data_IF_235016402201
#
_entry.id   IF_235016402201
#
_cell.length_a   1.000
_cell.length_b   1.000
_cell.length_c   1.000
_cell.angle_alpha   90.00
_cell.angle_beta   90.00
_cell.angle_gamma   90.00
#
_symmetry.space_group_name_H-M   'P 1'
#
loop_
_entity.id
_entity.type
_entity.pdbx_description
1 polymer ?
#
# COMPACT_ATOMS: atom_id res chain seq x y z
N UNK A 1 -4.95 34.88 -6.04
CA UNK A 1 -5.27 33.73 -6.75
C UNK A 1 -6.95 33.38 -7.18
N UNK A 2 -7.41 32.72 -7.61
CA UNK A 2 -8.67 32.40 -8.48
C UNK A 2 -8.72 31.08 -7.60
N UNK A 3 -9.32 30.23 -6.95
CA UNK A 3 -10.09 29.17 -6.54
C UNK A 3 -9.43 28.39 -6.94
N UNK A 4 -9.40 28.41 -8.64
CA UNK A 4 -8.92 26.97 -9.44
C UNK A 4 -7.04 26.80 -9.29
N UNK A 5 -6.66 28.05 -9.65
CA UNK A 5 -5.23 28.37 -9.31
C UNK A 5 -4.72 27.95 -7.94
N UNK A 6 -5.49 27.93 -6.72
CA UNK A 6 -4.73 27.70 -5.69
C UNK A 6 -5.04 25.73 -5.69
N UNK A 7 -6.18 25.55 -5.72
CA UNK A 7 -6.83 23.92 -6.45
C UNK A 7 -4.88 23.46 -7.37
N UNK A 8 -5.03 23.83 -7.94
CA UNK A 8 -3.75 23.68 -9.18
C UNK A 8 -1.98 23.94 -8.13
N UNK A 9 -2.25 24.75 -7.53
CA UNK A 9 -1.05 25.05 -6.41
C UNK A 9 -1.22 23.69 -5.53
N UNK A 10 -2.10 23.21 -4.94
CA UNK A 10 -2.08 22.85 -3.99
C UNK A 10 -1.68 21.27 -4.46
N UNK A 11 -2.08 20.93 -5.56
CA UNK A 11 -2.01 19.69 -6.31
C UNK A 11 -0.22 19.37 -6.58
N UNK A 12 0.05 20.51 -7.02
CA UNK A 12 1.48 20.88 -7.34
C UNK A 12 2.59 20.48 -6.35
N UNK A 13 2.09 21.42 -5.35
CA UNK A 13 3.25 21.33 -4.28
C UNK A 13 2.58 20.02 -3.00
N UNK A 14 1.82 19.45 -3.28
CA UNK A 14 1.75 18.45 -2.49
C UNK A 14 2.56 17.23 -3.13
N UNK A 15 2.67 17.24 -4.77
CA UNK A 15 3.68 15.93 -5.59
C UNK A 15 4.79 16.61 -5.63
N UNK A 16 5.22 18.01 -5.25
CA UNK A 16 6.60 18.29 -5.30
C UNK A 16 6.86 17.86 -3.97
N UNK A 17 6.46 18.25 -2.82
CA UNK A 17 6.72 17.77 -1.19
C UNK A 17 6.93 16.57 -0.98
N UNK A 18 6.08 15.89 -1.56
CA UNK A 18 6.13 13.83 -2.09
C UNK A 18 7.47 13.62 -2.83
N UNK A 19 7.72 14.38 -3.30
CA UNK A 19 8.70 14.19 -4.50
C UNK A 19 10.16 13.40 -3.78
N UNK A 20 9.79 15.28 -3.30
CA UNK A 20 11.37 16.00 -2.29
C UNK A 20 11.56 14.79 -1.05
N UNK A 21 10.67 14.86 -0.32
CA UNK A 21 10.20 13.79 0.91
C UNK A 21 10.96 12.75 0.70
N UNK A 22 10.61 11.79 -0.24
CA UNK A 22 11.21 10.55 -0.79
C UNK A 22 12.65 10.82 -0.95
N UNK A 23 12.69 11.68 -1.63
CA UNK A 23 14.77 12.42 -2.05
C UNK A 23 15.32 11.90 -0.84
N UNK A 24 14.89 13.06 0.25
CA UNK A 24 15.26 13.09 1.42
C UNK A 24 15.49 12.24 2.07
N UNK A 25 14.20 11.00 1.93
CA UNK A 25 14.61 9.62 3.04
C UNK A 25 15.78 9.09 2.44
N UNK A 26 15.64 9.24 1.21
CA UNK A 26 16.88 7.83 0.47
C UNK A 26 18.68 8.40 0.86
N UNK A 27 18.61 10.04 0.62
CA UNK A 27 19.50 10.51 1.63
C UNK A 27 20.07 10.20 2.92
N UNK A 28 18.78 10.26 3.48
CA UNK A 28 18.73 10.36 4.99
C UNK A 28 18.66 9.01 5.98
N UNK A 29 18.53 7.78 4.24
CA UNK A 29 18.06 6.51 5.05
C UNK A 29 16.61 6.27 6.28
N UNK A 30 15.86 7.15 6.13
CA UNK A 30 14.85 7.21 7.21
C UNK A 30 13.72 6.58 6.27
N UNK A 31 12.95 6.10 7.24
CA UNK A 31 11.00 5.49 6.34
C UNK A 31 10.75 6.39 5.76
N UNK A 32 10.82 6.47 4.36
CA UNK A 32 9.87 7.71 3.45
C UNK A 32 8.72 7.71 4.07
N UNK A 33 8.23 7.17 4.81
CA UNK A 33 6.30 7.83 4.96
C UNK A 33 6.40 8.80 6.40
N UNK A 34 7.99 8.72 7.06
CA UNK A 34 8.13 9.66 8.57
C UNK A 34 8.36 10.64 7.87
N UNK A 35 9.24 10.61 6.61
CA UNK A 35 9.91 12.00 6.38
C UNK A 35 8.34 12.71 5.66
N UNK A 36 8.01 11.69 4.57
CA UNK A 36 6.54 11.99 3.62
C UNK A 36 5.51 13.03 5.19
N UNK A 37 4.57 12.41 6.08
CA UNK A 37 4.58 12.80 7.27
C UNK A 37 5.00 14.14 7.42
N UNK A 38 5.80 14.32 7.77
CA UNK A 38 6.70 15.44 8.52
C UNK A 38 7.04 17.02 7.23
N UNK A 39 7.01 16.20 6.07
CA UNK A 39 7.01 17.36 4.85
C UNK A 39 5.95 18.17 5.04
N UNK A 40 4.92 16.80 4.84
CA UNK A 40 3.34 17.71 4.91
C UNK A 40 2.81 18.47 6.06
N UNK A 41 3.26 18.26 7.58
CA UNK A 41 2.95 18.82 8.36
C UNK A 41 3.74 20.03 8.39
N UNK A 42 4.81 20.28 7.78
CA UNK A 42 5.95 21.07 7.74
C UNK A 42 5.19 22.54 6.35
N UNK A 43 4.32 21.79 5.27
CA UNK A 43 3.94 22.62 4.16
C UNK A 43 2.72 22.97 4.37
N UNK A 44 1.58 22.47 5.27
CA UNK A 44 0.60 22.70 5.55
C UNK A 44 0.39 23.64 6.35
N UNK A 45 -0.74 23.73 7.52
CA UNK A 45 -1.53 25.08 7.75
C UNK A 45 -0.66 25.34 9.36
N UNK A 46 0.25 24.50 10.15
CA UNK A 46 0.71 24.87 11.29
C UNK A 46 2.44 25.47 10.68
N UNK A 47 2.66 24.91 9.47
CA UNK A 47 4.49 25.44 9.00
C UNK A 47 4.08 26.52 8.22
N UNK A 48 4.38 26.25 7.02
CA UNK A 48 4.53 27.52 5.63
C UNK A 48 3.00 28.01 5.24
N UNK A 49 1.94 27.10 5.72
CA UNK A 49 0.55 27.25 5.06
C UNK A 49 0.75 27.22 3.39
N UNK A 50 1.14 26.13 2.68
CA UNK A 50 1.12 26.45 1.46
C UNK A 50 0.22 25.26 0.44
N UNK A 51 -0.39 23.99 1.62
CA UNK A 51 -0.99 23.09 1.08
C UNK A 51 -1.97 23.22 2.28
N UNK A 52 -3.22 22.83 1.26
CA UNK A 52 -4.69 23.64 2.22
C UNK A 52 -5.08 22.31 1.96
N UNK A 53 -5.47 21.12 2.25
CA UNK A 53 -6.40 20.13 1.74
C UNK A 53 -8.02 20.19 1.35
N UNK A 54 -8.45 21.75 2.82
CA UNK A 54 -9.95 22.23 2.84
C UNK A 54 -10.31 22.40 1.58
N UNK A 55 -8.97 23.06 0.34
CA UNK A 55 -9.61 23.34 -0.84
C UNK A 55 -9.79 23.19 -2.13
N UNK A 56 -9.44 21.70 -1.47
CA UNK A 56 -10.48 20.67 -2.61
C UNK A 56 -11.36 20.06 -2.59
N UNK A 57 -11.86 20.35 -1.46
CA UNK A 57 -13.04 20.53 -1.35
C UNK A 57 -13.66 18.59 -1.11
N UNK A 58 -15.18 18.73 -2.31
CA UNK A 58 -16.02 17.22 -2.40
C UNK A 58 -14.56 16.46 -3.27
N UNK A 59 -13.70 17.14 -4.14
CA UNK A 59 -12.93 16.63 -4.98
C UNK A 59 -11.57 15.92 -4.16
N UNK A 60 -11.22 16.22 -2.72
CA UNK A 60 -10.31 15.43 -1.82
C UNK A 60 -10.83 14.04 -1.89
N UNK A 61 -12.18 13.87 -1.14
CA UNK A 61 -12.91 12.47 -1.02
C UNK A 61 -12.62 11.86 -2.12
N UNK A 62 -13.25 12.06 -3.15
CA UNK A 62 -13.59 11.11 -4.12
C UNK A 62 -11.99 10.75 -4.58
N UNK A 63 -11.00 11.77 -5.06
CA UNK A 63 -9.29 11.62 -5.09
C UNK A 63 -8.48 10.31 -3.84
N UNK A 64 -9.05 10.78 -2.85
CA UNK A 64 -8.32 9.55 -1.81
C UNK A 64 -9.07 8.58 -2.35
N UNK A 65 -10.11 8.24 -2.16
CA UNK A 65 -10.79 7.03 -2.53
C UNK A 65 -10.69 6.13 -3.71
N UNK A 66 -10.27 6.80 -4.93
CA UNK A 66 -10.11 6.36 -6.24
C UNK A 66 -8.31 6.02 -5.88
N UNK A 67 -7.41 6.74 -5.65
CA UNK A 67 -6.27 6.65 -5.21
C UNK A 67 -5.78 5.43 -4.41
N UNK A 68 -6.31 5.41 -3.03
CA UNK A 68 -6.79 4.06 -1.85
C UNK A 68 -6.91 3.06 -2.67
N UNK A 69 -8.02 2.79 -3.90
CA UNK A 69 -8.42 1.67 -4.99
C UNK A 69 -7.48 1.35 -5.55
N UNK A 70 -6.09 1.94 -5.88
CA UNK A 70 -5.44 1.40 -6.62
C UNK A 70 -4.08 0.88 -5.83
N UNK A 71 -4.35 1.71 -4.18
CA UNK A 71 -3.42 0.68 -3.79
C UNK A 71 -3.81 -0.50 -2.98
N UNK A 72 -4.76 -0.62 -2.88
CA UNK A 72 -5.59 -2.00 -2.30
C UNK A 72 -5.24 -2.96 -3.51
N UNK A 73 -6.27 -2.53 -4.98
CA UNK A 73 -5.97 -3.90 -6.19
C UNK A 73 -4.04 -4.11 -5.99
N UNK A 74 -3.16 -3.09 -6.36
CA UNK A 74 -1.57 -3.65 -6.53
C UNK A 74 -1.42 -4.17 -5.26
N UNK A 75 -2.20 -4.25 -3.79
CA UNK A 75 -1.91 -5.19 -2.83
C UNK A 75 -2.50 -6.37 -3.14
N UNK A 76 -3.69 -6.56 -3.36
CA UNK A 76 -4.33 -7.82 -4.03
C UNK A 76 -3.78 -8.66 -4.62
N UNK A 77 -3.16 -7.65 -6.01
CA UNK A 77 -2.73 -8.56 -7.27
C UNK A 77 -1.33 -9.11 -6.99
N UNK A 78 -0.36 -8.22 -5.65
CA UNK A 78 0.63 -9.08 -5.54
C UNK A 78 1.22 -10.14 -4.47
N UNK A 79 -0.47 -9.92 -3.35
CA UNK A 79 -0.79 -10.79 -2.46
C UNK A 79 -0.79 -12.37 -2.98
N UNK A 80 0.31 -13.03 -2.83
CA UNK A 80 0.68 -14.39 -3.00
C UNK A 80 0.56 -15.38 -1.82
N UNK A 81 -0.34 -16.40 -1.62
CA UNK A 81 -0.25 -17.01 -0.37
C UNK A 81 0.55 -18.08 -0.25
N UNK A 82 1.54 -18.64 0.14
CA UNK A 82 2.21 -19.85 0.02
C UNK A 82 0.56 -21.21 0.39
N UNK A 83 0.95 -22.04 0.06
CA UNK A 83 0.22 -23.40 0.53
C UNK A 83 1.40 -23.93 2.12
N UNK A 84 0.18 -23.43 3.09
CA UNK A 84 0.27 -23.89 4.45
C UNK A 84 0.45 -22.96 5.68
N UNK A 85 1.76 -21.97 4.80
CA UNK A 85 2.32 -21.24 5.94
C UNK A 85 1.84 -19.99 6.35
N UNK A 86 1.50 -20.01 7.46
CA UNK A 86 0.94 -18.24 8.13
C UNK A 86 -0.58 -17.97 7.58
N UNK A 87 -1.47 -18.67 6.48
CA UNK A 87 -2.81 -18.88 6.41
C UNK A 87 -3.74 -18.60 7.57
N UNK A 88 -3.34 -19.54 8.89
CA UNK A 88 -3.99 -19.64 9.93
C UNK A 88 -4.15 -18.58 10.71
N UNK A 89 -2.45 -18.16 10.85
CA UNK A 89 -2.21 -16.87 11.95
C UNK A 89 -2.91 -16.03 11.26
N UNK A 90 -2.83 -15.39 9.68
CA UNK A 90 -3.55 -14.21 9.54
C UNK A 90 -4.85 -14.32 9.39
N UNK A 91 -5.85 -15.48 9.41
CA UNK A 91 -6.76 -15.84 9.53
C UNK A 91 -7.76 -15.46 10.59
N UNK A 92 -6.50 -15.80 11.64
CA UNK A 92 -6.83 -15.14 13.13
C UNK A 92 -6.68 -13.91 13.37
N UNK A 93 -5.42 -13.48 12.90
CA UNK A 93 -5.26 -12.27 13.21
C UNK A 93 -6.46 -11.20 12.33
N UNK A 94 -6.78 -11.44 11.41
CA UNK A 94 -7.69 -10.68 10.54
C UNK A 94 -9.05 -10.99 11.75
N UNK A 95 -10.01 -12.13 11.90
CA UNK A 95 -10.96 -12.38 12.31
C UNK A 95 -11.08 -12.08 13.32
N UNK A 96 -10.17 -12.53 14.83
CA UNK A 96 -10.66 -12.20 15.77
C UNK A 96 -9.25 -11.20 16.48
N UNK A 97 -8.61 -10.90 15.57
CA UNK A 97 -7.71 -9.79 16.24
C UNK A 97 -8.33 -8.30 15.53
N UNK A 98 -8.99 -8.06 14.40
CA UNK A 98 -9.72 -7.11 14.35
C UNK A 98 -10.89 -6.48 15.41
N UNK A 99 -11.85 -7.52 15.57
CA UNK A 99 -12.74 -7.23 16.20
C UNK A 99 -12.10 -7.03 17.76
N UNK A 100 -10.79 -7.59 18.39
CA UNK A 100 -10.48 -7.29 19.60
C UNK A 100 -9.41 -5.70 19.49
N UNK A 101 -8.93 -5.59 18.62
CA UNK A 101 -8.42 -4.39 18.47
C UNK A 101 -9.37 -3.23 18.63
N UNK A 102 -10.41 -3.49 17.90
CA UNK A 102 -11.70 -2.84 17.92
C UNK A 102 -12.38 -2.65 19.46
N UNK A 103 -12.26 -3.65 20.21
CA UNK A 103 -13.14 -3.64 21.47
C UNK A 103 -12.05 -3.01 22.33
N UNK A 104 -10.72 -3.50 22.37
CA UNK A 104 -9.81 -3.00 23.40
C UNK A 104 -9.05 -1.58 22.90
N UNK A 105 -9.26 -1.09 22.02
CA UNK A 105 -9.04 0.46 21.19
C UNK A 105 -9.99 1.53 21.68
N UNK A 106 -11.39 0.68 21.96
CA UNK A 106 -12.50 1.60 22.23
C UNK A 106 -12.48 1.96 23.51
N UNK A 107 -12.00 0.73 24.63
CA UNK A 107 -11.83 1.31 25.83
C UNK A 107 -10.89 2.17 26.23
N UNK A 108 -9.41 1.94 25.46
CA UNK A 108 -8.45 2.26 25.98
C UNK A 108 -8.64 4.24 25.09
N UNK A 109 -9.21 5.03 24.09
CA UNK A 109 -9.63 6.08 23.63
C UNK A 109 -10.83 6.30 24.73
N UNK A 110 -11.52 5.58 25.38
CA UNK A 110 -12.48 6.16 26.11
C UNK A 110 -11.83 6.23 27.79
N UNK A 111 -10.99 5.54 27.85
CA UNK A 111 -10.19 5.83 29.95
C UNK A 111 -9.38 6.30 29.41
N UNK A 112 -8.53 6.70 28.38
CA UNK A 112 -7.03 7.56 28.59
C UNK A 112 -7.50 9.09 27.97
N UNK A 113 -7.93 8.78 26.90
CA UNK A 113 -8.35 9.93 25.93
C UNK A 113 -9.37 11.15 26.09
N UNK A 114 -10.32 10.14 26.92
CA UNK A 114 -11.63 10.86 27.75
C UNK A 114 -12.72 11.39 26.41
N UNK A 115 -12.67 10.31 25.15
CA UNK A 115 -13.39 10.52 24.66
C UNK A 115 -14.83 9.74 24.56
N UNK A 116 -16.12 10.50 24.47
CA UNK A 116 -17.51 9.35 24.70
C UNK A 116 -17.43 8.17 23.93
N UNK A 117 -18.07 7.38 24.54
CA UNK A 117 -18.65 6.01 23.87
C UNK A 117 -18.41 5.49 22.50
N UNK A 118 -19.06 6.26 22.09
CA UNK A 118 -19.64 6.18 20.73
C UNK A 118 -18.36 6.78 19.86
N UNK A 119 -18.01 8.11 20.36
CA UNK A 119 -16.34 8.66 19.53
C UNK A 119 -15.18 7.82 19.55
N UNK A 120 -15.21 6.95 20.54
CA UNK A 120 -14.05 5.86 21.00
C UNK A 120 -14.26 4.89 20.36
N UNK A 121 -15.59 4.23 20.21
CA UNK A 121 -16.26 3.21 18.93
C UNK A 121 -15.30 3.67 17.48
N UNK A 122 -15.56 4.52 16.75
CA UNK A 122 -15.42 5.52 15.78
C UNK A 122 -13.69 5.17 15.61
N UNK A 123 -13.32 6.50 16.77
CA UNK A 123 -11.73 6.07 16.59
C UNK A 123 -11.26 4.66 16.41
N UNK A 124 -11.24 4.00 17.61
CA UNK A 124 -11.11 1.99 17.35
C UNK A 124 -11.35 1.96 15.95
N UNK A 125 -12.52 2.14 15.20
CA UNK A 125 -12.41 1.56 13.81
C UNK A 125 -11.55 1.78 12.56
N UNK A 126 -11.27 3.32 13.48
CA UNK A 126 -10.41 4.33 12.12
C UNK A 126 -8.96 3.65 11.96
N UNK A 127 -8.63 3.18 13.48
CA UNK A 127 -7.18 3.02 13.91
C UNK A 127 -7.03 1.64 14.07
N UNK A 128 -8.06 0.91 13.61
CA UNK A 128 -7.79 -0.81 13.75
C UNK A 128 -7.07 -1.20 12.64
N UNK A 129 -6.97 -0.87 11.39
CA UNK A 129 -5.82 -1.77 10.45
C UNK A 129 -4.99 -1.07 10.77
N UNK A 130 -4.27 -1.87 9.87
CA UNK A 130 -2.37 -1.68 10.10
C UNK A 130 -2.49 -1.67 8.57
N UNK A 131 -2.08 -0.20 7.96
CA UNK A 131 -2.10 0.55 6.92
C UNK A 131 -0.92 -0.31 6.15
N UNK A 132 -1.31 -1.15 4.70
CA UNK A 132 -0.35 -1.89 3.88
C UNK A 132 0.58 -0.64 3.02
N UNK A 133 0.07 0.58 3.22
CA UNK A 133 0.83 1.56 2.03
C UNK A 133 2.54 1.92 3.19
N UNK A 134 2.06 1.57 4.35
CA UNK A 134 3.11 2.14 5.61
C UNK A 134 4.28 0.85 5.57
N UNK A 135 3.47 -0.56 5.78
CA UNK A 135 4.20 -1.88 6.12
C UNK A 135 4.97 -2.34 4.97
N UNK A 136 4.29 -2.60 3.69
CA UNK A 136 4.68 -3.10 2.60
C UNK A 136 6.53 -2.27 2.07
N UNK A 137 6.47 -0.79 2.24
CA UNK A 137 7.87 -0.57 1.87
C UNK A 137 8.55 -0.18 3.04
N UNK A 138 8.46 -0.83 4.32
CA UNK A 138 8.88 -1.17 5.44
C UNK A 138 9.67 -2.42 5.49
N UNK A 139 8.89 -3.27 5.48
CA UNK A 139 9.05 -4.56 4.98
C UNK A 139 10.40 -4.89 4.01
N UNK A 140 10.09 -4.43 2.73
CA UNK A 140 11.22 -4.56 1.67
C UNK A 140 12.37 -3.78 1.92
N UNK A 141 12.19 -2.46 2.70
CA UNK A 141 13.56 -1.51 3.11
C UNK A 141 14.14 -2.22 4.44
N UNK A 142 13.62 -3.26 5.06
CA UNK A 142 14.40 -3.88 5.85
C UNK A 142 14.87 -5.27 5.59
N UNK A 143 14.46 -5.50 4.64
CA UNK A 143 14.77 -7.07 4.13
C UNK A 143 14.39 -8.30 4.49
N UNK A 144 13.00 -8.14 5.14
CA UNK A 144 12.40 -8.83 6.25
C UNK A 144 12.01 -10.43 5.61
N UNK A 145 12.22 -11.37 6.59
CA UNK A 145 12.17 -13.07 6.09
C UNK A 145 10.94 -13.02 5.12
N UNK A 146 10.68 -13.31 4.45
CA UNK A 146 9.51 -13.33 3.35
C UNK A 146 8.58 -13.33 3.66
N UNK A 147 8.23 -15.21 4.68
CA UNK A 147 7.31 -15.64 5.16
C UNK A 147 6.50 -13.82 6.59
N UNK A 148 7.04 -13.92 6.78
CA UNK A 148 6.99 -12.63 7.85
C UNK A 148 5.83 -11.35 7.20
N UNK A 149 6.77 -11.01 6.25
CA UNK A 149 6.21 -9.77 5.27
C UNK A 149 4.89 -10.07 4.75
N UNK A 150 5.05 -11.24 4.20
CA UNK A 150 3.28 -11.62 3.21
C UNK A 150 2.57 -11.57 4.53
N UNK A 151 3.02 -12.10 5.54
CA UNK A 151 1.67 -12.35 6.49
C UNK A 151 1.40 -10.49 7.26
N UNK A 152 2.52 -9.62 7.73
CA UNK A 152 2.65 -8.58 7.70
C UNK A 152 1.42 -7.62 6.58
N UNK A 153 1.84 -7.52 5.35
CA UNK A 153 1.64 -7.57 4.25
C UNK A 153 -0.25 -7.92 4.06
N UNK A 154 -0.31 -9.25 4.13
CA UNK A 154 -1.54 -9.72 4.24
C UNK A 154 -2.48 -9.10 5.17
N UNK A 155 -2.37 -8.93 6.44
CA UNK A 155 -3.11 -8.66 7.75
C UNK A 155 -3.30 -7.35 7.21
N UNK A 156 -2.55 -6.36 6.72
CA UNK A 156 -2.83 -4.64 6.75
C UNK A 156 -3.45 -4.84 5.27
N UNK A 157 -3.56 -5.47 4.53
CA UNK A 157 -4.42 -5.57 3.08
C UNK A 157 -5.79 -6.12 3.46
N UNK A 158 -6.17 -6.89 4.45
CA UNK A 158 -7.59 -7.92 4.72
C UNK A 158 -8.09 -6.49 5.28
N UNK A 159 -7.39 -6.31 6.49
CA UNK A 159 -8.01 -5.15 7.63
C UNK A 159 -8.09 -4.18 7.12
N UNK A 160 -8.12 -3.33 5.78
CA UNK A 160 -7.96 -1.70 5.85
C UNK A 160 -9.21 -1.90 5.35
N UNK A 161 -9.79 -2.78 4.21
CA UNK A 161 -11.43 -2.26 3.97
C UNK A 161 -12.23 -2.50 4.54
N UNK A 162 -12.12 -3.74 5.69
CA UNK A 162 -13.17 -4.11 6.32
C UNK A 162 -13.35 -2.98 8.04
N UNK A 163 -12.19 -2.25 7.99
CA UNK A 163 -12.04 -1.68 9.10
C UNK A 163 -12.57 -0.08 8.61
N UNK A 164 -11.79 0.62 7.08
CA UNK A 164 -13.31 1.47 6.47
C UNK A 164 -14.62 1.50 6.49
N UNK A 165 -15.28 0.23 5.98
CA UNK A 165 -16.45 -0.07 5.96
C UNK A 165 -17.47 0.11 7.40
N UNK A 166 -16.18 -0.67 8.50
CA UNK A 166 -16.85 -0.43 9.92
C UNK A 166 -16.92 0.53 10.28
N UNK A 167 -15.61 1.73 9.88
CA UNK A 167 -15.68 3.48 10.27
C UNK A 167 -16.89 4.52 9.72
N UNK A 168 -17.02 4.03 8.50
CA UNK A 168 -18.07 4.56 7.73
C UNK A 168 -19.52 4.26 8.62
N UNK A 169 -19.92 3.11 8.51
CA UNK A 169 -21.30 2.84 9.26
C UNK A 169 -21.14 3.48 10.98
N UNK A 170 -19.96 3.26 11.64
CA UNK A 170 -20.32 4.07 12.73
C UNK A 170 -20.05 5.15 12.73
N UNK A 171 -19.95 5.83 12.09
CA UNK A 171 -19.88 7.60 11.62
C UNK A 171 -21.48 7.61 11.12
N UNK A 172 -22.17 7.23 10.20
CA UNK A 172 -23.60 6.61 10.26
C UNK A 172 -24.20 6.78 11.83
N UNK A 173 -24.15 5.73 12.48
CA UNK A 173 -24.52 5.89 13.82
C UNK A 173 -24.22 6.59 14.88
N UNK A 174 -23.02 7.33 14.94
CA UNK A 174 -22.72 8.81 15.82
C UNK A 174 -23.44 10.07 15.34
N UNK A 175 -23.93 10.09 14.37
CA UNK A 175 -24.74 10.98 13.57
C UNK A 175 -26.28 10.23 13.28
N UNK A 176 -26.84 9.58 13.50
CA UNK A 176 -27.90 8.94 13.51
C UNK A 176 -28.42 7.56 14.62
N UNK A 177 -28.23 7.67 15.80
CA UNK A 177 -28.15 6.52 16.73
C UNK A 177 -29.36 5.88 16.75
N UNK A 178 -30.40 5.66 15.74
CA UNK A 178 -31.46 4.50 15.45
C UNK A 178 -31.40 3.44 15.20
N UNK A 179 -29.87 3.01 15.39
CA UNK A 179 -29.60 1.67 14.83
C UNK A 179 -29.01 0.40 16.10
N UNK A 180 -29.50 -0.77 16.05
CA UNK A 180 -29.19 -1.47 16.68
C UNK A 180 -27.96 -2.06 16.48
N UNK A 181 -26.56 -2.49 17.64
CA UNK A 181 -25.54 -2.97 17.04
C UNK A 181 -26.00 -4.08 16.22
N UNK A 182 -26.85 -5.31 16.18
CA UNK A 182 -27.22 -5.95 15.10
C UNK A 182 -26.61 -5.41 14.08
N UNK A 183 -28.19 -4.89 13.63
CA UNK A 183 -28.26 -4.07 12.53
C UNK A 183 -26.72 -3.21 11.66
N UNK A 184 -26.29 -2.99 12.32
CA UNK A 184 -24.92 -2.74 11.97
C UNK A 184 -23.69 -3.82 11.67
N UNK A 185 -23.84 -4.51 12.35
CA UNK A 185 -22.71 -6.33 12.05
C UNK A 185 -23.49 -6.46 10.98
N UNK A 186 -24.66 -7.21 10.49
CA UNK A 186 -25.50 -7.05 8.91
C UNK A 186 -25.50 -6.20 8.39
N UNK A 187 -25.34 -4.82 7.84
CA UNK A 187 -24.79 -4.25 7.13
C UNK A 187 -23.15 -4.37 7.00
N UNK A 188 -22.41 -4.80 7.75
CA UNK A 188 -20.90 -4.40 7.73
C UNK A 188 -21.10 -6.10 6.71
N UNK A 189 -21.10 -6.46 7.17
CA UNK A 189 -21.11 -8.24 6.73
C UNK A 189 -21.79 -7.96 5.38
N UNK A 190 -23.07 -7.16 4.68
CA UNK A 190 -23.65 -7.35 3.50
C UNK A 190 -22.85 -6.46 2.65
N UNK A 191 -22.09 -5.37 2.98
CA UNK A 191 -21.82 -4.16 2.49
C UNK A 191 -19.73 -5.00 1.53
N UNK A 192 -18.87 -5.83 2.86
CA UNK A 192 -17.85 -6.60 2.60
C UNK A 192 -18.62 -7.99 1.61
N UNK A 193 -19.46 -8.69 1.49
CA UNK A 193 -19.93 -9.70 0.85
C UNK A 193 -20.34 -8.83 -0.27
N UNK A 194 -21.07 -7.90 -0.60
CA UNK A 194 -20.92 -7.48 -2.04
C UNK A 194 -20.19 -7.06 -2.37
N UNK A 195 -19.48 -6.16 -1.48
CA UNK A 195 -18.20 -5.43 -2.63
C UNK A 195 -16.97 -6.72 -2.75
N UNK A 196 -17.31 -7.83 -1.93
CA UNK A 196 -16.17 -9.05 -2.45
C UNK A 196 -16.96 -9.62 -3.90
N UNK A 197 -18.04 -10.15 -4.07
CA UNK A 197 -18.56 -10.19 -4.82
C UNK A 197 -18.58 -10.08 -6.37
N UNK A 198 -18.85 -8.08 -6.06
CA UNK A 198 -18.57 -7.01 -7.27
C UNK A 198 -17.05 -7.11 -8.00
N UNK A 199 -16.23 -7.34 -6.72
CA UNK A 199 -14.67 -7.24 -7.05
C UNK A 199 -14.18 -8.96 -7.71
N UNK A 200 -14.71 -10.00 -6.97
CA UNK A 200 -14.39 -10.89 -8.05
C UNK A 200 -14.86 -11.31 -9.27
N UNK A 201 -16.46 -10.86 -9.77
CA UNK A 201 -16.83 -10.88 -10.35
C UNK A 201 -16.24 -9.77 -11.53
N UNK A 202 -15.90 -8.09 -11.49
CA UNK A 202 -14.99 -7.43 -12.19
C UNK A 202 -13.35 -7.92 -12.54
N UNK A 203 -12.73 -8.76 -11.00
CA UNK A 203 -11.41 -8.98 -11.43
C UNK A 203 -11.36 -10.26 -12.31
N UNK A 204 -12.47 -11.45 -12.30
CA UNK A 204 -12.52 -11.93 -13.26
C UNK A 204 -12.33 -11.58 -14.48
N UNK A 205 -13.30 -11.05 -14.83
CA UNK A 205 -13.88 -10.15 -16.13
C UNK A 205 -12.31 -9.57 -16.78
N UNK A 206 -11.69 -8.52 -15.53
CA UNK A 206 -10.82 -7.94 -16.28
C UNK A 206 -9.42 -8.93 -16.60
N UNK A 207 -9.45 -10.21 -15.89
CA UNK A 207 -8.13 -11.22 -15.97
C UNK A 207 -8.56 -11.75 -17.25
N UNK A 208 -9.65 -12.32 -17.27
CA UNK A 208 -10.28 -13.00 -19.28
C UNK A 208 -9.89 -11.82 -20.23
N UNK A 209 -10.47 -10.53 -19.51
CA UNK A 209 -9.95 -9.54 -20.79
C UNK A 209 -8.23 -9.23 -20.89
N UNK A 210 -7.71 -8.96 -19.90
CA UNK A 210 -6.25 -9.14 -20.16
C UNK A 210 -5.17 -10.18 -20.45
N UNK A 211 -5.95 -11.53 -20.32
CA UNK A 211 -5.39 -12.86 -21.18
C UNK A 211 -5.20 -13.04 -22.49
N UNK A 212 -6.58 -11.84 -23.27
CA UNK A 212 -6.85 -12.37 -24.81
C UNK A 212 -6.05 -11.04 -25.27
N UNK A 213 -5.48 -10.35 -24.67
CA UNK A 213 -4.65 -9.17 -24.99
C UNK A 213 -3.32 -9.92 -25.78
N UNK A 214 -2.86 -9.24 -26.95
CA UNK A 214 -1.14 -9.46 -27.41
C UNK A 214 -0.39 -9.41 -26.61
N UNK A 215 0.45 -9.99 -26.27
CA UNK A 215 2.01 -9.29 -25.53
C UNK A 215 2.71 -8.12 -26.27
N UNK A 216 2.56 -7.72 -27.32
CA UNK A 216 3.51 -7.37 -28.00
C UNK A 216 2.87 -5.64 -28.50
N UNK A 217 1.35 -5.62 -28.14
CA UNK A 217 0.89 -3.93 -27.81
C UNK A 217 0.33 -3.66 -26.82
N UNK A 218 1.13 -4.31 -25.32
CA UNK A 218 0.09 -4.67 -24.60
C UNK A 218 0.31 -3.91 -22.89
N UNK A 219 1.35 -3.32 -22.56
CA UNK A 219 1.75 -2.40 -21.31
C UNK A 219 0.94 -1.69 -20.91
N UNK A 220 0.55 -0.70 -22.21
CA UNK A 220 0.50 0.23 -21.36
C UNK A 220 -1.23 0.17 -21.64
N UNK A 221 -1.69 -0.47 -23.14
CA UNK A 221 -3.56 -0.90 -22.97
C UNK A 221 -3.88 -1.60 -21.81
N UNK A 222 -3.32 -2.79 -21.42
CA UNK A 222 -3.56 -3.63 -19.85
C UNK A 222 -3.33 -2.52 -18.62
N UNK A 223 -2.52 -1.27 -18.32
CA UNK A 223 -2.32 -0.34 -17.60
C UNK A 223 -3.73 0.22 -17.53
N UNK A 224 -4.27 1.03 -19.04
CA UNK A 224 -5.52 2.22 -19.04
C UNK A 224 -6.71 0.68 -18.35
N UNK A 225 -6.69 -0.11 -19.36
CA UNK A 225 -8.33 -1.30 -18.69
C UNK A 225 -8.01 -1.53 -17.29
N UNK A 226 -7.10 -2.44 -16.52
CA UNK A 226 -6.73 -2.43 -15.20
C UNK A 226 -7.23 -0.76 -14.46
N UNK A 227 -7.03 0.29 -14.72
CA UNK A 227 -7.38 1.44 -13.63
C UNK A 227 -8.78 1.85 -14.43
N UNK A 228 -9.06 1.83 -16.06
CA UNK A 228 -10.28 1.79 -16.27
C UNK A 228 -11.28 1.45 -15.65
N UNK A 229 -11.29 0.01 -15.21
CA UNK A 229 -12.40 -1.15 -14.75
C UNK A 229 -11.98 -0.64 -13.06
N UNK A 230 -11.09 -0.38 -12.82
CA UNK A 230 -10.61 0.11 -11.13
C UNK A 230 -11.34 0.73 -11.00
N UNK A 231 -11.05 2.03 -11.48
CA UNK A 231 -11.91 3.46 -10.69
C UNK A 231 -13.72 3.43 -11.10
N UNK A 232 -13.73 2.71 -12.24
CA UNK A 232 -15.25 2.74 -12.45
C UNK A 232 -15.82 1.81 -11.77
N UNK A 233 -15.47 0.43 -10.97
CA UNK A 233 -16.01 -0.41 -10.35
C UNK A 233 -15.74 0.07 -9.02
N UNK A 234 -15.21 0.98 -8.29
CA UNK A 234 -15.09 1.69 -7.15
C UNK A 234 -16.54 2.77 -6.76
N UNK A 235 -16.30 3.52 -8.00
CA UNK A 235 -17.40 4.58 -8.22
C UNK A 235 -19.04 4.01 -8.67
N UNK A 236 -19.08 2.85 -9.25
CA UNK A 236 -20.33 1.82 -9.04
C UNK A 236 -20.75 1.45 -7.53
N UNK A 237 -19.93 0.91 -6.77
CA UNK A 237 -20.05 0.61 -5.93
C UNK A 237 -20.03 1.27 -5.02
N UNK A 238 -19.98 2.61 -4.97
CA UNK A 238 -20.29 3.83 -4.30
C UNK A 238 -21.60 3.79 -4.31
N UNK A 239 -22.07 4.30 -5.56
CA UNK A 239 -23.77 4.83 -5.91
C UNK A 239 -24.49 4.17 -6.20
N UNK A 240 -23.91 2.79 -6.33
CA UNK A 240 -25.88 1.76 -6.33
C UNK A 240 -25.28 0.49 -5.09
N UNK A 241 -24.49 0.31 -4.66
CA UNK A 241 -24.13 -0.67 -3.25
C UNK A 241 -24.21 0.63 -1.63
N UNK A 242 -23.00 1.09 -1.73
CA UNK A 242 -22.76 1.87 -0.97
C UNK A 242 -21.70 2.52 -0.62
N UNK A 243 -21.22 3.67 0.57
CA UNK A 243 -20.09 4.08 0.98
C UNK A 243 -19.04 3.28 1.40
N UNK A 244 -17.97 3.15 0.90
CA UNK A 244 -16.76 2.31 1.21
C UNK A 244 -16.61 1.24 0.67
N UNK A 245 -17.89 0.58 0.06
CA UNK A 245 -18.06 -1.03 -0.86
C UNK A 245 -17.00 -1.25 -2.02
N UNK A 246 -16.27 -0.26 -2.61
CA UNK A 246 -15.64 -0.36 -3.39
C UNK A 246 -13.95 -0.72 -2.89
N UNK A 247 -13.89 0.02 -1.83
CA UNK A 247 -12.48 -0.68 -0.98
C UNK A 247 -12.41 -2.59 -0.92
N UNK A 248 -13.24 -3.52 -0.58
CA UNK A 248 -13.33 -4.50 -0.59
C UNK A 248 -13.43 -5.28 -2.09
N UNK A 249 -13.99 -4.37 -3.01
CA UNK A 249 -14.34 -4.89 -4.50
C UNK A 249 -12.65 -4.53 -4.87
N UNK A 250 -12.07 -3.58 -4.63
CA UNK A 250 -10.57 -3.07 -5.39
C UNK A 250 -9.82 -4.50 -4.57
N UNK A 251 -9.56 -4.68 -3.97
CA UNK A 251 -8.48 -6.08 -2.84
C UNK A 251 -9.36 -7.45 -3.74
N UNK A 252 -10.29 -7.54 -3.61
CA UNK A 252 -10.55 -8.73 -4.41
C UNK A 252 -10.39 -9.08 -6.26
N UNK A 253 -10.80 -7.73 -6.34
CA UNK A 253 -10.36 -7.81 -7.98
C UNK A 253 -8.90 -8.10 -8.06
N UNK A 254 -7.81 -7.86 -7.24
CA UNK A 254 -6.76 -7.82 -7.73
C UNK A 254 -6.30 -9.00 -7.00
N UNK A 255 -6.99 -9.49 -5.86
CA UNK A 255 -6.40 -11.42 -5.81
C UNK A 255 -7.07 -11.86 -6.21
N UNK A 256 -7.88 -12.15 -7.45
CA UNK A 256 -8.48 -12.29 -8.80
C UNK A 256 -7.75 -12.30 -9.88
N UNK A 257 -7.13 -11.32 -10.12
CA UNK A 257 -5.86 -11.07 -10.97
C UNK A 257 -4.77 -11.27 -11.22
N UNK A 258 -4.38 -11.02 -9.58
CA UNK A 258 -2.71 -11.85 -8.98
C UNK A 258 -2.63 -13.52 -9.06
N UNK A 259 -3.97 -13.93 -8.84
CA UNK A 259 -4.00 -15.40 -9.05
C UNK A 259 -3.71 -16.23 -10.23
N UNK A 260 -3.88 -15.40 -11.65
CA UNK A 260 -4.09 -15.85 -12.61
C UNK A 260 -2.53 -14.95 -13.71
N UNK A 261 -1.47 -16.24 -13.41
CA UNK A 261 -0.35 -15.42 -14.17
C UNK A 261 -0.25 -14.97 -15.51
N UNK A 262 -1.16 -15.49 -16.54
CA UNK A 262 -1.11 -14.87 -18.10
C UNK A 262 -1.87 -13.83 -17.46
N UNK A 263 -2.96 -13.37 -16.78
CA UNK A 263 -3.34 -12.02 -16.47
C UNK A 263 -2.70 -10.70 -15.81
N UNK A 264 -1.70 -11.51 -15.40
CA UNK A 264 -0.75 -9.96 -14.44
C UNK A 264 0.48 -10.56 -14.87
N UNK A 265 0.58 -9.87 -15.82
CA UNK A 265 2.31 -10.15 -16.37
C UNK A 265 3.53 -9.05 -15.77
N UNK A 266 4.42 -8.90 -15.87
CA UNK A 266 5.40 -8.25 -14.90
C UNK A 266 5.41 -6.90 -14.80
N UNK A 267 5.43 -6.66 -15.85
CA UNK A 267 5.41 -5.02 -16.80
C UNK A 267 4.01 -4.29 -16.17
N UNK A 268 3.00 -4.89 -15.74
CA UNK A 268 1.32 -4.65 -15.35
C UNK A 268 1.32 -4.22 -14.08
N UNK A 269 2.34 -5.24 -13.59
CA UNK A 269 2.28 -5.81 -11.82
C UNK A 269 3.67 -4.20 -11.76
N UNK A 270 4.59 -4.06 -12.09
CA UNK A 270 5.67 -2.78 -12.09
C UNK A 270 4.63 -1.18 -12.21
N UNK A 271 3.77 -1.51 -13.20
CA UNK A 271 3.37 -0.31 -13.43
C UNK A 271 2.37 0.19 -12.45
N UNK A 272 1.62 -0.72 -12.17
CA UNK A 272 0.52 -0.76 -10.84
C UNK A 272 0.87 -0.12 -9.30
N UNK A 273 2.38 -1.02 -9.62
CA UNK A 273 3.49 -0.77 -8.32
C UNK A 273 3.62 0.97 -8.17
N UNK A 274 4.36 1.45 -9.55
CA UNK A 274 4.83 3.20 -9.62
C UNK A 274 3.62 3.52 -9.09
N UNK A 275 2.39 3.62 -9.88
CA UNK A 275 1.14 4.31 -9.41
C UNK A 275 0.55 4.39 -8.11
N UNK A 276 0.75 3.09 -7.38
CA UNK A 276 0.70 3.11 -5.99
C UNK A 276 1.69 3.94 -5.33
N UNK A 277 2.96 3.95 -5.34
CA UNK A 277 3.95 4.59 -5.09
C UNK A 277 3.83 6.12 -5.31
N UNK A 278 3.46 6.69 -6.27
CA UNK A 278 2.93 7.85 -6.83
C UNK A 278 1.43 8.12 -5.38
N UNK A 279 0.47 7.61 -5.04
CA UNK A 279 -0.49 7.66 -4.55
C UNK A 279 0.05 7.96 -3.44
N UNK A 280 0.67 7.16 -2.84
CA UNK A 280 1.20 7.11 -1.24
C UNK A 280 1.67 8.49 -1.39
N UNK A 281 3.14 8.69 -2.06
CA UNK A 281 3.58 10.40 -1.99
C UNK A 281 3.01 11.29 -2.21
N UNK A 282 1.83 11.00 -3.10
CA UNK A 282 1.16 12.40 -2.87
C UNK A 282 -0.20 12.48 -1.75
N UNK A 283 -0.93 11.60 -1.16
CA UNK A 283 -1.79 11.53 -0.26
C UNK A 283 -1.07 11.68 1.09
N UNK A 284 0.19 10.94 1.66
CA UNK A 284 0.75 11.46 2.73
C UNK A 284 1.09 12.80 3.25
N UNK A 285 1.33 13.82 2.21
CA UNK A 285 1.90 15.06 2.77
C UNK A 285 0.54 15.96 2.78
N UNK A 286 -0.38 15.80 1.32
CA UNK A 286 -1.81 16.02 1.29
C UNK A 286 -2.49 15.94 2.52
N UNK A 287 -2.95 15.07 3.03
CA UNK A 287 -3.37 14.55 4.63
C UNK A 287 -2.94 14.92 5.70
N UNK A 288 -1.46 14.96 6.21
CA UNK A 288 -0.96 15.51 6.88
C UNK A 288 -0.58 17.02 6.85
N UNK A 289 -0.81 17.64 5.68
CA UNK A 289 -0.88 19.18 5.98
C UNK A 289 -2.28 19.71 6.75
N UNK A 290 -3.26 18.99 6.69
CA UNK A 290 -4.08 19.01 7.69
C UNK A 290 -4.13 19.30 9.02
N UNK A 291 -3.11 18.77 9.46
CA UNK A 291 -2.87 17.95 11.10
C UNK A 291 -2.30 19.55 12.10
N UNK A 292 -3.00 20.02 12.83
CA UNK A 292 -2.56 21.11 13.33
C UNK A 292 -2.27 20.94 15.01
N UNK A 293 -1.11 21.65 15.46
CA UNK A 293 -0.84 20.95 16.94
C UNK A 293 -1.73 21.93 17.99
N UNK A 294 -2.78 22.38 17.60
CA UNK A 294 -4.22 22.58 18.37
C UNK A 294 -4.95 21.83 18.67
N UNK A 295 -5.32 20.77 17.58
CA UNK A 295 -5.85 19.66 17.97
C UNK A 295 -5.34 18.69 18.54
N UNK A 296 -3.91 18.36 18.89
CA UNK A 296 -3.09 17.67 19.50
C UNK A 296 -2.82 18.03 20.86
N UNK A 297 -2.66 19.37 21.09
CA UNK A 297 -2.58 20.20 22.76
C UNK A 297 -3.65 19.39 23.71
N UNK A 298 -4.97 19.58 23.13
CA UNK A 298 -6.06 19.17 24.44
C UNK A 298 -5.78 17.84 24.57
N UNK A 299 -5.19 16.52 24.38
CA UNK A 299 -5.26 15.24 24.11
C UNK A 299 -4.27 15.16 25.59
N UNK A 300 -3.02 15.98 25.34
CA UNK A 300 -2.16 15.93 26.80
C UNK A 300 -1.28 14.81 26.83
N UNK A 301 -1.40 14.09 28.12
CA UNK A 301 -0.71 13.03 28.35
C UNK A 301 -1.91 11.44 28.01
N UNK A 302 -3.25 12.23 28.08
CA UNK A 302 -4.29 11.09 28.44
C UNK A 302 -4.16 10.48 26.52
N UNK A 303 -3.78 11.65 25.53
CA UNK A 303 -3.71 11.11 24.40
C UNK A 303 -2.37 10.19 23.95
N UNK A 304 -1.62 10.78 24.44
CA UNK A 304 -0.06 9.95 24.35
C UNK A 304 -0.47 8.54 24.75
N UNK A 305 -1.09 8.23 25.94
CA UNK A 305 -1.20 7.04 27.11
C UNK A 305 -2.11 6.15 26.54
N UNK A 306 -3.09 6.59 25.95
CA UNK A 306 -3.88 5.79 24.72
C UNK A 306 -3.28 5.04 23.55
N UNK A 307 -2.48 5.98 22.76
CA UNK A 307 -1.57 5.28 21.87
C UNK A 307 -0.51 4.88 22.33
N UNK A 308 0.06 4.77 23.55
CA UNK A 308 0.75 3.73 24.18
C UNK A 308 0.32 2.74 24.45
N UNK A 309 -0.76 2.59 24.97
CA UNK A 309 -1.58 1.55 24.91
C UNK A 309 -1.87 0.45 24.30
N UNK A 310 -2.07 1.55 22.96
CA UNK A 310 -2.45 0.66 21.50
C UNK A 310 -1.13 0.02 21.11
N UNK A 311 -0.12 0.22 20.91
CA UNK A 311 1.22 -0.25 20.96
C UNK A 311 1.48 -1.67 21.70
N UNK A 312 1.74 -1.05 23.66
CA UNK A 312 2.33 -1.67 24.27
C UNK A 312 1.09 -2.76 24.86
N UNK A 313 0.22 -2.71 24.77
CA UNK A 313 -0.90 -3.94 25.44
C UNK A 313 -1.38 -4.46 24.99
N UNK A 314 -2.79 -3.61 22.89
CA UNK A 314 -3.52 -3.90 23.09
C UNK A 314 -2.91 -4.80 21.38
N UNK A 315 -1.86 -4.14 21.15
CA UNK A 315 -1.68 -4.53 20.05
C UNK A 315 -0.42 -6.14 20.36
N UNK A 316 0.36 -6.51 21.32
CA UNK A 316 0.97 -7.61 21.46
C UNK A 316 -0.08 -8.57 22.09
N UNK A 317 -1.54 -8.38 23.05
CA UNK A 317 -2.43 -8.95 23.74
C UNK A 317 -2.88 -9.65 22.14
N UNK A 318 -3.61 -9.25 21.38
CA UNK A 318 -4.54 -9.34 19.68
C UNK A 318 -3.10 -10.30 18.93
N UNK A 319 -1.91 -10.34 19.40
CA UNK A 319 -1.09 -10.94 18.32
C UNK A 319 -0.90 -12.36 19.03
N UNK A 320 -0.61 -12.11 20.45
CA UNK A 320 -0.67 -13.40 21.14
C UNK A 320 -1.75 -14.46 21.17
N UNK A 321 -2.96 -13.93 21.17
CA UNK A 321 -4.50 -14.26 21.17
C UNK A 321 -4.57 -14.81 19.54
N UNK A 322 -4.31 -13.90 18.46
CA UNK A 322 -4.37 -14.20 17.07
C UNK A 322 -3.38 -15.24 16.00
N UNK A 323 -2.13 -15.41 17.24
CA UNK A 323 -1.15 -16.37 16.99
C UNK A 323 -1.07 -18.04 17.79
N UNK A 324 -2.18 -17.94 18.19
CA UNK A 324 -1.95 -18.89 19.28
C UNK A 324 -2.91 -20.43 17.93
N UNK A 325 -1.60 -21.69 18.34
CA UNK A 325 -1.31 -22.46 17.63
C UNK A 325 -0.92 -21.91 16.17
N UNK A 326 -0.10 -21.29 15.95
CA UNK A 326 0.89 -20.68 14.90
C UNK A 326 1.88 -21.47 14.60
N UNK A 327 2.61 -21.77 13.66
CA UNK A 327 4.27 -22.03 13.75
C UNK A 327 4.91 -20.97 13.66
N UNK A 328 4.35 -19.66 13.99
CA UNK A 328 5.42 -18.29 14.27
C UNK A 328 6.35 -18.48 15.55
N UNK A 329 7.49 -18.46 15.60
CA UNK A 329 8.38 -18.51 16.88
C UNK A 329 8.70 -17.14 17.91
N UNK A 330 8.96 -17.15 18.97
CA UNK A 330 8.61 -15.96 19.68
C UNK A 330 9.06 -14.76 19.45
N UNK A 331 10.43 -15.09 19.20
CA UNK A 331 10.75 -13.78 18.21
C UNK A 331 9.56 -13.06 16.48
N UNK A 332 9.66 -14.00 15.75
CA UNK A 332 8.51 -13.22 15.14
C UNK A 332 7.45 -12.84 15.55
N UNK A 333 6.73 -13.14 16.94
CA UNK A 333 5.11 -12.66 17.26
C UNK A 333 5.80 -12.16 17.93
N UNK A 334 6.65 -11.46 18.46
CA UNK A 334 7.70 -10.31 19.16
C UNK A 334 7.16 -8.95 18.29
N UNK A 335 7.68 -9.47 17.39
CA UNK A 335 7.94 -8.58 15.59
C UNK A 335 6.76 -7.92 14.87
N UNK A 336 5.71 -9.07 14.85
CA UNK A 336 4.77 -9.13 14.44
C UNK A 336 3.95 -8.12 15.66
N UNK A 337 3.86 -7.97 16.82
CA UNK A 337 3.21 -7.35 17.88
C UNK A 337 4.13 -6.15 17.89
N UNK A 338 4.71 -5.83 17.81
CA UNK A 338 5.79 -4.57 17.69
C UNK A 338 5.27 -3.60 16.70
N UNK A 339 5.22 -4.09 15.13
CA UNK A 339 5.03 -4.11 13.82
C UNK A 339 3.43 -3.50 13.48
N UNK A 340 2.28 -2.52 13.86
CA UNK A 340 1.44 -1.91 13.24
C UNK A 340 1.15 -0.86 12.92
N UNK A 341 2.27 0.02 11.94
CA UNK A 341 1.97 1.42 12.14
C UNK A 341 0.65 1.61 11.06
N UNK A 342 0.08 2.90 11.43
CA UNK A 342 -1.18 3.12 10.76
C UNK A 342 -0.89 3.97 9.24
N UNK A 343 -2.01 3.24 8.26
CA UNK A 343 -2.05 3.98 7.11
C UNK A 343 -2.70 5.25 6.95
N UNK A 344 -2.89 5.48 5.07
CA UNK A 344 -3.30 6.60 4.65
C UNK A 344 -4.85 6.52 5.04
N UNK A 345 -5.57 5.43 4.79
CA UNK A 345 -7.27 5.63 4.88
C UNK A 345 -7.37 5.78 6.66
N UNK A 346 -6.58 5.53 7.43
CA UNK A 346 -7.07 6.16 8.63
C UNK A 346 -7.16 7.37 8.68
N UNK A 347 -5.78 7.90 7.95
CA UNK A 347 -5.70 9.80 7.83
C UNK A 347 -6.85 10.36 7.40
N UNK A 348 -7.21 9.76 5.94
CA UNK A 348 -8.29 10.37 5.45
C UNK A 348 -9.80 10.08 5.90
N UNK A 349 -10.20 9.27 6.94
CA UNK A 349 -11.08 9.04 7.56
C UNK A 349 -11.08 10.01 8.86
N UNK A 350 -9.84 10.06 9.44
CA UNK A 350 -9.82 11.38 10.42
C UNK A 350 -10.27 12.31 10.14
N UNK A 351 -10.15 13.20 8.89
CA UNK A 351 -10.24 14.64 8.35
C UNK A 351 -11.77 14.26 8.30
N UNK A 352 -12.21 13.78 7.11
CA UNK A 352 -13.16 13.60 6.12
C UNK A 352 -14.35 13.55 7.30
N UNK A 353 -14.25 12.35 8.13
CA UNK A 353 -15.10 12.08 9.56
C UNK A 353 -14.93 13.79 10.50
N UNK A 354 -14.52 14.02 10.95
CA UNK A 354 -13.68 15.59 11.61
C UNK A 354 -15.01 16.45 10.65
N UNK A 355 -14.61 16.98 9.61
CA UNK A 355 -15.62 17.97 8.90
C UNK A 355 -16.95 17.70 8.84
N UNK A 356 -17.66 16.33 8.29
CA UNK A 356 -19.03 16.06 8.95
C UNK A 356 -19.68 15.76 9.82
N UNK A 357 -18.59 15.16 10.92
CA UNK A 357 -19.32 15.67 12.37
C UNK A 357 -18.97 17.22 12.69
N UNK A 358 -18.36 18.08 12.54
CA UNK A 358 -18.42 19.21 12.68
C UNK A 358 -19.29 20.01 12.07
N UNK A 359 -20.00 20.05 10.44
CA UNK A 359 -20.92 19.93 10.04
C UNK A 359 -22.08 20.00 10.91
N UNK A 360 -22.48 18.76 11.41
CA UNK A 360 -23.44 18.23 12.39
C UNK A 360 -23.84 18.79 13.57
N UNK A 361 -22.49 19.70 14.25
CA UNK A 361 -22.36 20.24 15.59
C UNK A 361 -22.15 18.93 16.08
N UNK A 362 -21.61 17.85 16.35
CA UNK A 362 -20.86 17.21 16.73
C UNK A 362 -19.33 17.37 17.65
N UNK A 363 -20.03 17.18 19.07
CA UNK A 363 -19.07 18.06 19.77
C UNK A 363 -17.71 16.57 19.86
N UNK A 364 -16.94 17.06 19.48
CA UNK A 364 -15.30 16.67 19.81
C UNK A 364 -14.96 16.70 18.66
N UNK A 365 -15.33 16.18 17.77
CA UNK A 365 -14.50 16.20 15.90
C UNK A 365 -13.17 16.64 16.06
N UNK A 366 -12.63 17.24 17.00
CA UNK A 366 -11.14 17.62 16.35
C UNK A 366 -10.88 17.28 17.37
N UNK A 367 -10.98 16.48 18.70
CA UNK A 367 -10.36 15.56 18.96
C UNK A 367 -10.09 13.94 18.96
N UNK A 368 -11.12 13.64 18.13
CA UNK A 368 -11.31 12.70 17.05
C UNK A 368 -10.14 12.92 16.07
N UNK A 369 -10.30 13.55 15.90
CA UNK A 369 -8.91 13.94 14.51
C UNK A 369 -7.44 13.80 14.77
N UNK A 370 -7.61 15.04 15.92
CA UNK A 370 -6.09 14.79 16.73
C UNK A 370 -5.77 13.48 17.09
N UNK A 371 -6.59 12.49 17.99
CA UNK A 371 -6.17 11.49 18.78
C UNK A 371 -5.65 10.70 17.12
N UNK A 372 -6.48 10.90 16.23
CA UNK A 372 -5.88 9.59 15.12
C UNK A 372 -4.59 9.83 14.42
N UNK A 373 -4.24 10.98 13.98
CA UNK A 373 -3.05 11.74 14.10
C UNK A 373 -2.30 11.96 14.71
N UNK A 374 -2.09 11.79 16.27
CA UNK A 374 -1.27 11.45 17.08
C UNK A 374 -0.64 10.22 16.81
N UNK A 375 -1.97 8.96 16.69
CA UNK A 375 -1.80 7.47 16.37
C UNK A 375 -0.68 7.57 15.49
N UNK A 376 -1.04 8.00 14.17
CA UNK A 376 -0.36 7.76 12.93
C UNK A 376 1.21 8.09 12.94
N UNK A 377 1.36 9.27 13.74
CA UNK A 377 2.48 10.24 13.63
C UNK A 377 3.72 9.28 14.77
N UNK A 378 2.84 8.84 15.96
CA UNK A 378 3.59 7.95 17.06
C UNK A 378 3.94 6.64 16.42
N UNK A 379 3.20 5.87 15.96
CA UNK A 379 3.15 4.64 15.15
C UNK A 379 4.37 4.62 14.21
N UNK A 380 3.95 5.17 13.29
CA UNK A 380 4.91 5.26 11.63
C UNK A 380 6.30 5.95 12.36
N UNK A 381 6.24 7.10 13.57
CA UNK A 381 7.42 6.79 13.80
C UNK A 381 8.56 6.39 14.55
N UNK A 382 8.00 5.95 15.96
CA UNK A 382 8.70 4.94 16.47
C UNK A 382 8.53 3.51 16.12
N UNK A 383 7.57 3.34 15.86
CA UNK A 383 7.47 2.07 14.68
C UNK A 383 8.51 1.77 13.64
N UNK A 384 7.98 2.76 12.72
CA UNK A 384 9.37 2.89 11.49
C UNK A 384 10.75 2.87 11.70
N UNK A 385 11.32 3.83 12.51
CA UNK A 385 12.12 4.01 13.16
C UNK A 385 12.78 3.01 14.13
N UNK A 386 12.36 1.87 14.29
CA UNK A 386 12.76 0.82 15.83
C UNK A 386 12.34 -0.37 14.40
N UNK A 387 12.07 -0.29 13.58
CA UNK A 387 11.97 -1.91 13.17
C UNK A 387 12.90 -2.80 12.44
N UNK A 388 13.78 -1.95 11.70
CA UNK A 388 15.05 -2.11 11.51
C UNK A 388 15.94 -2.63 12.49
N UNK A 389 16.49 -1.87 13.25
CA UNK A 389 17.06 -2.21 14.58
C UNK A 389 16.67 -3.65 14.90
N UNK A 390 15.41 -3.48 15.47
CA UNK A 390 14.63 -4.75 16.12
C UNK A 390 14.52 -6.13 15.39
N UNK A 391 14.59 -5.50 13.92
CA UNK A 391 14.53 -7.05 13.29
C UNK A 391 15.92 -7.72 13.21
N UNK A 392 16.93 -6.70 13.29
CA UNK A 392 18.15 -7.26 13.00
C UNK A 392 18.51 -8.14 14.72
N UNK A 393 18.44 -7.30 15.25
CA UNK A 393 18.58 -7.92 16.86
C UNK A 393 18.20 -9.52 16.95
N UNK A 394 16.44 -9.64 16.06
CA UNK A 394 15.61 -10.63 16.49
C UNK A 394 16.42 -12.00 15.62
N UNK A 395 16.63 -11.21 14.59
CA UNK A 395 17.85 -12.24 13.29
C UNK A 395 17.03 -12.69 12.31
N UNK A 396 15.17 -11.76 11.96
CA UNK A 396 14.05 -11.69 11.07
C UNK A 396 14.57 -10.89 9.60
N UNK A 397 15.99 -10.79 9.82
CA UNK A 397 16.38 -10.00 8.37
C UNK A 397 16.70 -11.31 7.46
N UNK A 398 16.27 -11.01 6.00
CA UNK A 398 16.74 -12.27 4.92
C UNK A 398 18.65 -11.90 4.86
N UNK A 399 18.97 -13.00 5.18
CA UNK A 399 20.70 -13.03 5.04
C UNK A 399 20.82 -12.76 3.76
N UNK A 400 22.04 -12.04 3.41
CA UNK A 400 22.41 -11.53 2.20
C UNK A 400 22.81 -12.89 1.88
N UNK A 401 21.91 -13.83 0.73
CA UNK A 401 22.98 -14.69 -0.02
C UNK A 401 24.53 -14.06 -0.40
N UNK A 402 25.63 -14.85 0.06
CA UNK A 402 26.71 -14.78 0.10
C UNK A 402 27.19 -14.69 -1.70
N UNK A 403 27.12 -13.31 -2.31
CA UNK A 403 27.97 -13.56 -3.60
C UNK A 403 28.52 -15.02 -3.90
N UNK A 404 28.27 -15.96 -4.48
CA UNK A 404 28.97 -16.75 -5.01
C UNK A 404 30.74 -16.30 -5.61
N UNK A 405 31.21 -16.69 -4.16
CA UNK A 405 32.80 -16.37 -4.00
C UNK A 405 33.41 -16.66 -5.69
N UNK A 406 34.24 -15.82 -6.36
CA UNK A 406 34.72 -15.97 -7.75
C UNK A 406 35.80 -16.88 -8.02
N UNK A 407 35.81 -17.93 -6.48
CA UNK A 407 36.56 -18.93 -6.65
C UNK A 407 36.60 -20.22 -7.41
N UNK A 408 35.49 -20.11 -8.33
CA UNK A 408 34.89 -21.08 -9.36
C UNK A 408 35.53 -20.71 -10.18
N UNK A 409 35.74 -19.72 -11.03
CA UNK A 409 35.75 -19.55 -12.17
C UNK A 409 37.44 -19.57 -12.29
N UNK A 410 38.26 -19.82 -12.13
CA UNK A 410 39.82 -20.41 -12.20
C UNK A 410 39.98 -22.32 -12.18
N UNK A 411 38.95 -22.78 -11.57
CA UNK A 411 39.36 -24.20 -11.94
C UNK A 411 38.42 -24.51 -13.46
N UNK A 412 38.01 -24.00 -14.06
CA UNK A 412 37.63 -24.07 -15.30
C UNK A 412 38.54 -23.70 -16.58
N UNK A 413 39.47 -22.99 -16.24
CA UNK A 413 40.67 -22.83 -16.87
C UNK A 413 42.35 -23.44 -17.38
N UNK A 414 41.93 -24.73 -16.01
CA UNK A 414 43.30 -25.74 -16.00
C UNK A 414 42.71 -26.85 -16.98
N UNK A 415 41.58 -27.15 -17.45
CA UNK A 415 41.36 -28.78 -18.08
C UNK A 415 41.49 -28.29 -19.66
N UNK A 416 42.22 -27.90 -20.07
CA UNK A 416 42.51 -28.35 -21.33
C UNK A 416 43.51 -29.68 -21.80
N UNK A 417 42.97 -30.87 -22.81
CA UNK A 417 43.77 -31.37 -23.08
C UNK A 417 44.83 -31.23 -24.29
N UNK A 418 45.96 -31.71 -23.53
CA UNK A 418 46.91 -31.57 -25.17
C UNK A 418 46.75 -32.63 -25.32
N UNK A 419 46.36 -32.69 -26.70
CA UNK A 419 46.53 -33.63 -27.69
C UNK A 419 47.73 -33.70 -28.72
N UNK A 420 48.34 -35.06 -28.11
CA UNK A 420 49.39 -35.38 -28.75
C UNK A 420 49.27 -35.67 -30.18
N UNK A 421 50.74 -35.66 -31.17
CA UNK A 421 51.10 -35.83 -31.95
C UNK A 421 50.66 -37.37 -32.59
N UNK A 422 50.15 -37.61 -33.91
CA UNK A 422 50.70 -38.85 -34.12
C UNK A 422 50.18 -38.81 -36.04
N UNK A 423 51.34 -39.26 -36.86
CA UNK A 423 51.50 -38.93 -38.27
C UNK A 423 50.67 -39.87 -38.76
N UNK A 424 50.47 -39.57 -40.27
CA UNK A 424 49.60 -40.55 -41.05
C UNK A 424 48.86 -40.09 -42.20
N UNK A 425 49.89 -40.36 -43.00
CA UNK A 425 50.25 -40.17 -44.70
C UNK A 425 48.47 -40.08 -45.26
N UNK A 426 48.54 -39.65 -46.80
CA UNK A 426 47.38 -39.42 -48.00
C UNK A 426 46.74 -38.33 -47.78
N UNK A 427 47.14 -37.63 -49.10
CA UNK A 427 47.18 -37.11 -50.38
C UNK A 427 45.98 -37.83 -51.42
N UNK A 428 45.40 -37.39 -52.32
CA UNK A 428 44.96 -36.18 -53.03
C UNK A 428 44.12 -35.51 -53.54
N UNK A 429 44.09 -34.29 -53.61
CA UNK A 429 43.44 -33.28 -54.94
C UNK A 429 41.88 -33.41 -55.33
N UNK A 430 40.50 -32.22 -55.28
CA UNK A 430 40.44 -31.51 -56.11
C UNK A 430 39.47 -30.00 -55.60
N UNK A 431 39.97 -28.97 -56.29
CA UNK A 431 39.56 -27.81 -57.14
C UNK A 431 38.04 -27.80 -57.27
N UNK A 432 37.75 -26.33 -56.56
CA UNK A 432 36.56 -25.81 -56.83
C UNK A 432 36.68 -24.38 -56.34
N UNK A 433 37.05 -22.83 -56.99
CA UNK A 433 36.81 -21.70 -57.17
C UNK A 433 35.48 -21.50 -56.10
N UNK A 434 36.45 -20.01 -55.75
CA UNK A 434 35.82 -18.79 -55.24
C UNK A 434 34.93 -18.63 -55.62
N UNK A 435 33.80 -17.65 -54.81
CA UNK A 435 33.70 -16.16 -55.08
C UNK A 435 33.24 -15.75 -53.78
N UNK A 436 33.66 -14.75 -52.87
CA UNK A 436 32.87 -13.00 -52.86
C UNK A 436 31.99 -12.68 -53.28
N UNK A 437 30.94 -12.49 -52.96
CA UNK A 437 30.48 -10.48 -53.00
C UNK A 437 30.24 -10.01 -51.66
N UNK A 438 30.93 -8.90 -51.81
CA UNK A 438 30.87 -7.85 -51.08
C UNK A 438 29.40 -6.96 -51.86
N UNK A 439 28.66 -6.12 -50.71
CA UNK A 439 27.67 -5.25 -51.10
C UNK A 439 26.50 -4.86 -50.57
N UNK A 440 26.57 -4.97 -49.90
CA UNK A 440 24.92 -4.09 -48.89
C UNK A 440 25.07 -3.40 -47.51
N UNK A 441 25.38 -2.23 -47.70
CA UNK A 441 25.66 -0.89 -46.56
C UNK A 441 25.42 0.29 -47.79
N UNK A 442 24.37 0.75 -48.38
CA UNK A 442 23.90 1.69 -49.16
C UNK A 442 22.47 2.28 -49.24
N UNK A 443 21.31 1.18 -48.49
CA UNK A 443 19.89 1.48 -48.75
C UNK A 443 19.50 2.34 -47.64
N UNK A 444 19.55 2.49 -46.40
CA UNK A 444 19.16 2.71 -45.22
C UNK A 444 19.41 4.20 -45.23
N UNK A 445 20.18 4.74 -45.53
CA UNK A 445 20.10 6.23 -45.56
C UNK A 445 19.23 7.19 -46.43
N UNK A 446 18.11 6.32 -47.63
CA UNK A 446 17.64 7.09 -48.40
C UNK A 446 16.21 7.72 -48.32
N UNK A 447 15.68 6.95 -47.06
CA UNK A 447 14.43 6.66 -46.65
C UNK A 447 13.62 7.91 -45.72
N UNK A 448 14.61 8.18 -44.99
CA UNK A 448 14.69 9.38 -43.87
C UNK A 448 14.50 11.11 -44.87
N UNK A 449 14.85 11.72 -45.37
CA UNK A 449 15.11 12.54 -46.40
C UNK A 449 14.18 12.75 -47.12
N UNK A 450 12.68 11.79 -47.42
CA UNK A 450 11.36 11.92 -48.19
C UNK A 450 10.63 12.55 -47.06
N UNK A 451 10.44 12.32 -46.27
CA UNK A 451 9.41 12.78 -45.08
C UNK A 451 9.32 14.05 -44.74
N UNK A 452 10.27 14.99 -44.95
CA UNK A 452 10.05 16.34 -44.35
C UNK A 452 10.05 17.54 -45.55
N UNK A 453 9.39 16.89 -46.36
CA UNK A 453 9.34 18.07 -47.83
C UNK A 453 7.67 18.01 -48.21
N UNK A 454 6.53 17.11 -47.82
CA UNK A 454 5.09 17.30 -47.54
C UNK A 454 4.28 17.81 -46.69
N UNK A 455 4.77 18.50 -45.71
CA UNK A 455 3.95 19.82 -45.13
C UNK A 455 4.65 21.35 -45.16
N UNK A 456 4.33 22.04 -46.15
CA UNK A 456 4.08 23.19 -46.19
C UNK A 456 2.79 23.55 -47.07
#
# INVERSE_FOLDING_TARGET
MTPSERLALTWALAVSTGAFAQLLARLTSLPGVVVLLLAGMVMGRQGFGLIEPLDLGAGLETAVSLLVAVVLFEGGMTLRFPHGWGRSSLQQLVGVGLPLTWLLGTLAAHSFAGLDWRMSGLYAAIVAPTGPTVVTPLVRHIRLQPALGRLLEGEGLLREPIAAVAAVLLLQFVLEPYGTGWALLVSLLQRILLGSLVGAACGWLLAELLRRLPQEQGANLRLQLTLGMLLLVEVLCELFVGTAVGLPAAVVAGLVVGSRPAAAPQDLELALRQMAALAVTLLFPLLAADVTLSELSPLGVGGVTCVLSLMLLVRPLVVALGTLGSDLNLRQRAFVAWLAPRGIVSASAASLFAIRLEQEGVLGAGRLQGLVFLTILMTVSLQGLSAGPLARRLGLVEAESADPSPAVADASAAASPQAGTLVGDGAPASSGTSTTPAGASADLLAVEQAEIRSSH
#
